data_IF_598952086715
#
_entry.id   IF_598952086715
#
_cell.length_a   1.000
_cell.length_b   1.000
_cell.length_c   1.000
_cell.angle_alpha   90.00
_cell.angle_beta   90.00
_cell.angle_gamma   90.00
#
_symmetry.space_group_name_H-M   'P 1'
#
loop_
_entity.id
_entity.type
_entity.pdbx_description
1 polymer ?
#
# COMPACT_ATOMS: atom_id res chain seq x y z
N UNK A 1 8.47 8.57 -6.79
CA UNK A 1 7.92 9.20 -7.84
C UNK A 1 7.88 7.52 -8.48
N UNK A 2 8.92 6.93 -8.67
CA UNK A 2 8.73 5.63 -9.50
C UNK A 2 8.11 4.43 -8.88
N UNK A 3 8.47 4.31 -7.32
CA UNK A 3 7.89 3.28 -6.84
C UNK A 3 5.93 3.65 -6.87
N UNK A 4 5.61 5.25 -6.75
CA UNK A 4 4.10 4.83 -6.65
C UNK A 4 3.20 4.47 -8.26
N UNK A 5 4.19 4.75 -9.33
CA UNK A 5 4.01 4.08 -10.52
C UNK A 5 3.82 2.72 -10.55
N UNK A 6 4.58 1.63 -9.82
CA UNK A 6 4.79 0.80 -9.90
C UNK A 6 3.98 0.00 -9.28
N UNK A 7 3.16 0.27 -7.94
CA UNK A 7 2.03 0.12 -7.01
C UNK A 7 0.47 0.12 -7.87
N UNK A 8 0.54 1.73 -8.56
CA UNK A 8 -0.43 2.04 -9.34
C UNK A 8 -0.43 1.03 -10.48
N UNK A 9 0.38 0.76 -11.45
CA UNK A 9 0.65 0.05 -12.53
C UNK A 9 -0.02 -1.12 -11.96
N UNK A 10 0.89 -1.96 -10.99
CA UNK A 10 0.42 -3.28 -10.61
C UNK A 10 -1.01 -3.55 -9.99
N UNK A 11 -1.63 -2.37 -9.18
CA UNK A 11 -3.34 -2.32 -9.00
C UNK A 11 -4.09 -2.26 -9.96
N UNK A 12 -3.51 -1.60 -11.27
CA UNK A 12 -4.55 -1.52 -12.30
C UNK A 12 -4.42 -2.41 -13.13
N UNK A 13 -3.16 -3.89 -13.26
CA UNK A 13 -3.26 -5.04 -13.89
C UNK A 13 -4.44 -5.74 -13.33
N UNK A 14 -4.35 -5.49 -11.58
CA UNK A 14 -4.77 -6.46 -10.65
C UNK A 14 -6.27 -6.41 -11.14
N UNK A 15 -6.75 -5.30 -11.66
CA UNK A 15 -8.30 -4.75 -11.78
C UNK A 15 -8.85 -4.58 -10.30
N UNK A 16 -8.15 -3.70 -9.16
CA UNK A 16 -8.22 -2.97 -8.17
C UNK A 16 -8.91 -1.52 -8.36
N UNK A 17 -9.52 -1.36 -7.86
CA UNK A 17 -10.28 0.54 -7.79
C UNK A 17 -9.18 0.73 -6.90
N UNK A 18 -8.51 1.98 -7.31
CA UNK A 18 -7.45 2.52 -5.76
C UNK A 18 -7.30 3.67 -6.57
N UNK A 19 -6.67 4.66 -5.94
CA UNK A 19 -5.84 5.89 -5.70
C UNK A 19 -4.55 5.66 -4.72
N UNK A 20 -3.40 6.13 -5.84
CA UNK A 20 -1.60 5.59 -4.84
C UNK A 20 -1.66 7.26 -4.52
N UNK A 21 -1.22 7.63 -2.93
CA UNK A 21 -0.30 8.94 -3.27
C UNK A 21 1.28 8.57 -2.63
N UNK A 22 1.71 9.37 -2.41
CA UNK A 22 2.88 9.04 -1.97
C UNK A 22 3.22 10.36 -0.96
N UNK A 23 4.18 10.14 0.19
CA UNK A 23 4.86 11.24 1.26
C UNK A 23 5.90 10.71 1.13
N UNK A 24 6.33 11.34 2.38
CA UNK A 24 7.92 11.12 3.07
C UNK A 24 7.28 10.78 4.29
N UNK A 25 8.25 9.90 5.44
CA UNK A 25 7.85 9.03 6.17
C UNK A 25 7.87 10.04 7.44
N UNK A 26 8.29 11.26 7.36
CA UNK A 26 8.05 12.05 8.05
C UNK A 26 6.35 13.01 8.33
N UNK A 27 6.18 12.74 7.45
CA UNK A 27 4.70 13.29 7.10
C UNK A 27 3.41 12.54 6.63
N UNK A 28 3.64 11.23 6.87
CA UNK A 28 2.79 10.08 6.77
C UNK A 28 1.52 10.26 7.74
N UNK A 29 1.72 10.60 8.97
CA UNK A 29 0.50 10.95 9.77
C UNK A 29 -0.77 11.71 9.29
N UNK A 30 0.09 12.93 8.55
CA UNK A 30 -0.85 13.82 8.29
C UNK A 30 -1.75 13.44 6.70
N UNK A 31 -1.06 12.45 6.54
CA UNK A 31 -1.41 11.73 4.58
C UNK A 31 -2.81 10.43 5.43
N UNK A 32 -2.43 9.86 6.67
CA UNK A 32 -3.29 8.88 7.48
C UNK A 32 -4.89 8.73 7.18
N UNK A 33 -5.29 9.82 7.14
CA UNK A 33 -7.05 10.37 6.65
C UNK A 33 -6.83 9.73 5.78
N UNK A 34 -6.37 10.00 4.41
CA UNK A 34 -7.08 9.71 3.26
C UNK A 34 -6.02 8.69 2.36
N UNK A 35 -5.60 7.78 3.52
CA UNK A 35 -5.16 6.25 3.11
C UNK A 35 -5.59 5.02 3.66
N UNK A 36 -5.92 4.21 3.20
CA UNK A 36 -6.48 2.82 3.79
C UNK A 36 -5.01 2.48 3.69
N UNK A 37 -3.86 1.98 3.14
CA UNK A 37 -2.72 0.88 3.20
C UNK A 37 -2.12 1.71 2.91
N UNK A 38 -0.51 1.63 3.43
CA UNK A 38 0.56 2.29 3.96
C UNK A 38 1.50 1.51 3.32
N UNK A 39 2.19 1.29 2.40
CA UNK A 39 3.03 0.35 2.10
C UNK A 39 4.64 0.88 2.33
N UNK A 40 5.32 0.44 3.14
CA UNK A 40 6.70 1.25 3.50
C UNK A 40 7.99 0.12 3.61
N UNK A 41 8.90 0.46 3.24
CA UNK A 41 10.47 -0.57 3.53
C UNK A 41 9.92 -1.10 4.59
N UNK A 42 10.66 -2.43 5.12
CA UNK A 42 10.66 -2.81 6.37
C UNK A 42 11.44 -2.38 7.61
N UNK A 43 12.97 -1.56 6.67
CA UNK A 43 12.94 -1.11 7.74
C UNK A 43 12.35 -0.12 8.82
N UNK A 44 10.70 0.90 8.17
CA UNK A 44 10.14 1.52 8.75
C UNK A 44 8.83 1.59 9.48
N UNK A 45 8.56 0.23 8.37
CA UNK A 45 7.05 -0.33 8.46
C UNK A 45 7.02 -0.67 10.20
N UNK A 46 7.75 -1.19 10.76
CA UNK A 46 7.72 -1.21 12.16
C UNK A 46 7.49 0.09 13.05
N UNK A 47 7.97 0.98 13.04
CA UNK A 47 7.84 2.64 13.27
C UNK A 47 6.20 3.08 13.49
N UNK A 48 5.66 2.68 11.69
CA UNK A 48 4.89 3.15 11.98
C UNK A 48 3.14 2.42 12.33
N UNK A 49 2.73 3.61 13.16
CA UNK A 49 1.47 3.12 13.95
C UNK A 49 -0.16 3.74 13.41
N UNK A 50 -0.58 2.78 12.71
CA UNK A 50 -2.11 3.25 12.13
C UNK A 50 -3.26 2.65 13.26
N UNK A 51 -4.78 3.59 12.97
CA UNK A 51 -5.77 2.95 13.88
C UNK A 51 -6.79 2.66 13.20
N UNK A 52 -7.97 2.08 13.58
CA UNK A 52 -8.88 1.83 12.69
C UNK A 52 -9.00 0.99 11.50
N UNK A 53 -9.93 0.95 10.48
CA UNK A 53 -9.51 -0.05 8.97
C UNK A 53 -8.27 0.41 8.68
N UNK A 54 -6.93 0.46 8.90
CA UNK A 54 -5.97 0.98 8.23
C UNK A 54 -5.07 -0.54 8.18
N UNK A 55 -4.38 -0.15 7.15
CA UNK A 55 -3.10 -1.21 7.79
C UNK A 55 -1.84 -1.10 7.22
N UNK A 56 -0.90 -1.57 6.95
CA UNK A 56 0.45 -1.49 6.91
C UNK A 56 1.48 -2.70 6.35
N UNK A 57 1.79 -2.26 5.04
CA UNK A 57 2.17 -3.77 4.17
C UNK A 57 4.34 -3.13 4.58
N UNK A 58 4.89 -4.01 5.20
CA UNK A 58 6.17 -3.88 4.89
C UNK A 58 6.72 -4.93 3.59
N UNK A 59 7.81 -3.79 3.08
CA UNK A 59 8.24 -4.41 1.87
C UNK A 59 9.57 -4.40 1.48
N UNK A 60 10.61 -5.29 1.23
CA UNK A 60 12.05 -5.04 0.89
C UNK A 60 12.38 -4.36 -0.25
N UNK A 61 11.61 -4.79 -1.12
CA UNK A 61 11.61 -3.94 -2.27
C UNK A 61 10.73 -3.47 -3.15
N UNK A 62 10.44 -2.11 -2.95
CA UNK A 62 9.32 -1.42 -3.35
C UNK A 62 8.78 -1.40 -5.24
N UNK A 63 10.29 -1.68 -5.85
CA UNK A 63 10.40 -1.35 -7.11
C UNK A 63 9.94 -3.07 -8.00
N UNK A 64 9.75 -4.23 -7.05
CA UNK A 64 9.57 -5.33 -7.49
C UNK A 64 8.58 -5.79 -6.42
N UNK A 65 7.32 -5.53 -8.38
CA UNK A 65 5.92 -6.40 -7.97
C UNK A 65 5.93 -7.51 -7.06
N UNK A 66 6.57 -8.51 -7.45
CA UNK A 66 7.26 -10.05 -7.11
C UNK A 66 7.06 -9.87 -5.13
N UNK A 67 8.16 -8.87 -4.88
CA UNK A 67 8.00 -8.62 -3.32
C UNK A 67 6.89 -7.89 -2.50
N UNK A 68 6.16 -6.70 -3.12
CA UNK A 68 5.01 -5.96 -2.89
C UNK A 68 3.28 -6.62 -3.07
N UNK A 69 3.36 -7.71 -4.64
CA UNK A 69 2.62 -7.32 -4.47
C UNK A 69 1.52 -8.66 -3.79
N UNK A 70 2.12 -9.84 -3.64
CA UNK A 70 1.37 -10.68 -2.80
C UNK A 70 0.97 -10.66 -1.56
N UNK A 71 1.49 -9.44 -0.53
CA UNK A 71 1.32 -9.01 0.39
C UNK A 71 0.35 -8.02 0.27
N UNK A 72 0.41 -7.12 -0.38
CA UNK A 72 -0.58 -6.10 -1.06
C UNK A 72 -1.90 -6.74 -1.18
N UNK A 73 -2.03 -7.70 -2.01
CA UNK A 73 -3.14 -8.78 -2.63
C UNK A 73 -4.00 -9.34 -1.19
N UNK A 74 -2.84 -9.75 -0.30
CA UNK A 74 -3.21 -10.70 1.11
C UNK A 74 -4.17 -9.62 1.81
N UNK A 75 -3.87 -8.49 1.90
CA UNK A 75 -4.32 -7.39 2.62
C UNK A 75 -6.00 -7.21 2.10
N UNK A 76 -5.78 -6.59 0.45
CA UNK A 76 -6.73 -6.19 -0.01
C UNK A 76 -7.76 -7.23 0.28
N UNK A 77 -7.36 -8.00 -0.28
CA UNK A 77 -8.67 -9.72 0.11
C UNK A 77 -8.96 -9.68 1.36
N UNK A 78 -8.30 -9.99 2.04
CA UNK A 78 -9.02 -9.65 3.39
C UNK A 78 -9.55 -8.46 4.12
N UNK A 79 -9.44 -7.33 4.01
CA UNK A 79 -10.36 -6.16 4.53
C UNK A 79 -10.74 -5.40 3.02
N UNK A 80 -10.65 -5.31 2.04
CA UNK A 80 -11.17 -4.56 0.80
C UNK A 80 -11.71 -5.85 0.00
N UNK A 81 -12.21 -6.75 0.12
CA UNK A 81 -12.32 -7.70 -1.35
C UNK A 81 -13.67 -6.71 -2.37
N UNK A 82 -14.48 -5.57 -1.79
CA UNK A 82 -15.37 -5.08 -2.62
C UNK A 82 -14.62 -4.36 -3.77
N UNK A 83 -13.61 -3.97 -3.18
CA UNK A 83 -12.70 -3.37 -4.08
C UNK A 83 -12.03 -3.63 -5.28
N UNK A 84 -12.31 -4.67 -5.72
CA UNK A 84 -11.38 -5.73 -6.57
C UNK A 84 -12.60 -6.11 -7.62
N UNK A 85 -12.35 -5.56 -8.73
CA UNK A 85 -13.28 -5.65 -10.11
C UNK A 85 -13.65 -6.56 -10.62
N UNK A 86 -14.63 -6.98 -10.58
CA UNK A 86 -15.46 -8.59 -11.25
C UNK A 86 -15.27 -8.21 -12.48
#
# INVERSE_FOLDING_TARGET
MIMKMKVDQFLTQQNIDHSVNSCAVGEYKSELSGADIIIASTHVADEITVTGNKYVVGVRNMLSAADFGPKLMDVITAHFPKDIKS
#
